data_IF_225777839063
#
_entry.id   IF_225777839063
#
_cell.length_a   1.000
_cell.length_b   1.000
_cell.length_c   1.000
_cell.angle_alpha   90.00
_cell.angle_beta   90.00
_cell.angle_gamma   90.00
#
_symmetry.space_group_name_H-M   'P 1'
#
loop_
_entity.id
_entity.type
_entity.pdbx_description
1 polymer ?
#
# COMPACT_ATOMS: atom_id res chain seq x y z
N UNK A 1 -4.70 27.09 22.67
CA UNK A 1 -3.45 27.09 23.76
C UNK A 1 -3.88 28.60 24.35
N UNK A 2 -3.64 28.66 25.33
CA UNK A 2 -3.97 29.66 26.10
C UNK A 2 -2.83 30.64 26.82
N UNK A 3 -1.64 30.02 26.85
CA UNK A 3 -0.75 30.69 27.93
C UNK A 3 0.64 30.03 27.15
N UNK A 4 1.58 30.73 27.20
CA UNK A 4 2.56 30.20 26.74
C UNK A 4 3.15 28.91 27.78
N UNK A 5 4.00 28.24 27.05
CA UNK A 5 4.43 26.69 27.92
C UNK A 5 5.86 27.28 28.57
N UNK A 6 6.06 28.11 28.42
CA UNK A 6 7.76 28.46 28.94
C UNK A 6 7.49 29.51 29.89
N UNK A 7 6.75 30.64 29.62
CA UNK A 7 6.75 31.86 30.37
C UNK A 7 5.45 32.12 30.98
N UNK A 8 4.46 31.54 30.90
CA UNK A 8 2.95 31.79 31.20
C UNK A 8 2.44 32.87 30.79
N UNK A 9 2.98 33.71 30.49
CA UNK A 9 1.77 34.82 29.36
C UNK A 9 0.84 34.25 28.65
N UNK A 10 -0.22 35.29 28.78
CA UNK A 10 -1.94 34.72 28.25
C UNK A 10 -1.40 34.68 26.37
N UNK A 11 -1.59 34.17 25.78
CA UNK A 11 -2.23 34.21 24.36
C UNK A 11 -3.42 34.42 23.36
N UNK A 12 -4.47 35.20 24.69
CA UNK A 12 -5.83 35.30 24.13
C UNK A 12 -6.19 35.96 23.09
N UNK A 13 -5.20 37.12 23.08
CA UNK A 13 -5.19 38.24 21.97
C UNK A 13 -4.24 38.23 20.85
N UNK A 14 -3.32 36.87 20.90
CA UNK A 14 -2.35 36.76 19.95
C UNK A 14 -3.39 35.85 18.65
N UNK A 15 -3.12 36.61 17.39
CA UNK A 15 -3.59 35.66 16.24
C UNK A 15 -2.81 34.20 15.95
N UNK A 16 -3.87 33.59 15.38
CA UNK A 16 -2.93 32.26 15.14
C UNK A 16 -2.29 32.35 13.42
N UNK A 17 -1.01 31.85 13.95
CA UNK A 17 0.16 32.38 13.05
C UNK A 17 -0.08 31.26 11.33
N UNK A 18 -0.32 29.51 12.11
CA UNK A 18 -0.48 28.84 11.73
C UNK A 18 -0.98 27.48 12.24
N UNK A 19 -1.78 26.51 11.21
CA UNK A 19 -1.58 25.22 11.85
C UNK A 19 -1.11 23.59 11.17
N UNK A 20 -0.78 23.48 12.17
CA UNK A 20 0.27 22.02 11.58
C UNK A 20 -1.30 21.13 11.22
N UNK A 21 -1.11 19.96 9.94
CA UNK A 21 -2.11 19.15 9.94
C UNK A 21 -1.13 17.52 10.00
N UNK A 22 -2.11 16.42 10.46
CA UNK A 22 -1.33 15.46 10.68
C UNK A 22 -2.84 14.63 10.23
N UNK A 23 -2.59 13.62 9.39
CA UNK A 23 -4.05 12.85 8.98
C UNK A 23 -3.39 11.46 9.51
N UNK A 24 -4.48 11.28 10.58
CA UNK A 24 -4.22 9.36 10.94
C UNK A 24 -5.15 8.79 10.05
N UNK A 25 -5.32 7.45 9.65
CA UNK A 25 -5.58 6.44 8.42
C UNK A 25 -5.63 5.18 10.04
N UNK A 26 -7.04 5.03 10.55
CA UNK A 26 -7.40 4.02 11.03
C UNK A 26 -7.87 3.00 9.68
N UNK A 27 -6.75 2.05 9.38
CA UNK A 27 -7.33 0.70 8.87
C UNK A 27 -7.76 -0.38 9.96
N UNK A 28 -9.49 -0.75 9.42
CA UNK A 28 -10.32 -2.03 10.40
C UNK A 28 -9.60 -3.00 9.46
N UNK A 29 -10.01 -3.98 10.68
CA UNK A 29 -9.15 -5.29 10.18
C UNK A 29 -9.27 -6.31 8.63
N UNK A 30 -8.14 -6.50 7.57
CA UNK A 30 -8.83 -6.40 6.85
C UNK A 30 -8.60 -8.05 6.20
N UNK A 31 -9.62 -8.82 5.89
CA UNK A 31 -9.53 -9.82 5.51
C UNK A 31 -8.86 -9.92 3.83
N UNK A 32 -7.69 -10.38 3.38
CA UNK A 32 -7.01 -10.11 2.51
C UNK A 32 -7.68 -11.41 1.70
N UNK A 33 -8.02 -11.42 0.89
CA UNK A 33 -8.72 -12.53 -0.38
C UNK A 33 -7.56 -12.78 -1.54
N UNK A 34 -7.08 -13.79 -1.32
CA UNK A 34 -6.08 -14.12 -2.73
C UNK A 34 -6.90 -15.10 -3.59
N UNK A 35 -6.64 -14.96 -4.57
CA UNK A 35 -7.16 -15.28 -5.94
C UNK A 35 -5.71 -16.15 -6.89
N UNK A 36 -5.29 -17.48 -6.71
CA UNK A 36 -4.39 -17.72 -7.91
C UNK A 36 -5.09 -17.72 -9.16
N UNK A 37 -4.57 -17.36 -9.94
CA UNK A 37 -4.57 -17.65 -11.60
C UNK A 37 -3.49 -18.39 -12.25
N UNK A 38 -3.76 -19.39 -12.48
CA UNK A 38 -2.66 -20.26 -13.52
C UNK A 38 -2.87 -20.52 -15.09
N UNK A 39 -1.90 -20.08 -15.80
CA UNK A 39 -2.21 -20.05 -17.03
C UNK A 39 -1.35 -21.49 -17.26
N UNK A 40 -2.08 -21.87 -18.52
CA UNK A 40 -1.54 -23.09 -19.06
C UNK A 40 0.12 -23.15 -19.91
N UNK A 41 0.67 -23.50 -20.30
CA UNK A 41 1.98 -23.56 -21.32
C UNK A 41 1.87 -24.69 -21.96
N UNK A 42 1.63 -24.72 -23.66
CA UNK A 42 2.19 -25.80 -24.04
C UNK A 42 3.11 -25.87 -25.18
N UNK A 43 3.95 -26.86 -25.45
CA UNK A 43 5.13 -26.98 -26.91
C UNK A 43 4.24 -26.75 -27.85
N UNK A 44 4.04 -27.08 -29.04
CA UNK A 44 3.77 -27.53 -30.24
C UNK A 44 4.42 -28.45 -30.65
N UNK A 45 4.52 -29.83 -30.79
CA UNK A 45 4.90 -31.30 -30.86
C UNK A 45 5.49 -30.76 -32.71
N UNK A 46 4.80 -30.31 -33.25
CA UNK A 46 5.10 -30.29 -35.03
C UNK A 46 6.41 -29.07 -34.82
N UNK A 47 6.48 -28.28 -34.47
CA UNK A 47 7.39 -26.72 -34.14
C UNK A 47 7.88 -26.49 -33.02
N UNK A 48 7.66 -27.01 -31.81
CA UNK A 48 8.54 -26.77 -30.97
C UNK A 48 8.22 -25.51 -30.18
N UNK A 49 7.35 -24.61 -31.11
CA UNK A 49 6.73 -23.42 -30.20
C UNK A 49 6.18 -23.08 -29.08
N UNK A 50 6.79 -22.34 -28.33
CA UNK A 50 5.55 -22.71 -26.57
C UNK A 50 4.34 -21.93 -27.09
N UNK A 51 3.25 -21.85 -26.23
CA UNK A 51 2.56 -21.34 -26.42
C UNK A 51 1.64 -21.27 -25.07
N UNK A 52 1.19 -19.89 -24.76
CA UNK A 52 0.63 -19.59 -23.37
C UNK A 52 -0.48 -18.89 -23.33
N UNK A 53 -1.16 -19.29 -22.87
CA UNK A 53 -2.83 -18.99 -22.46
C UNK A 53 -2.56 -17.51 -22.03
N UNK A 54 -3.38 -16.60 -22.30
CA UNK A 54 -3.28 -15.02 -21.54
C UNK A 54 -4.30 -15.15 -20.41
N UNK A 55 -3.76 -14.56 -19.43
CA UNK A 55 -4.23 -14.23 -17.88
C UNK A 55 -5.51 -13.28 -18.39
N UNK A 56 -6.73 -13.41 -17.71
CA UNK A 56 -7.91 -12.88 -17.26
C UNK A 56 -7.25 -11.26 -17.03
N UNK A 57 -7.73 -9.94 -17.71
CA UNK A 57 -7.69 -8.58 -17.54
C UNK A 57 -8.18 -8.65 -16.35
N UNK A 58 -6.85 -7.99 -15.26
CA UNK A 58 -7.20 -7.63 -13.74
C UNK A 58 -7.12 -5.94 -13.58
N UNK A 59 -7.75 -5.44 -12.64
CA UNK A 59 -7.43 -4.49 -12.24
C UNK A 59 -6.95 -3.47 -11.64
N UNK A 60 -5.85 -4.37 -10.89
CA UNK A 60 -4.87 -4.11 -10.23
C UNK A 60 -3.65 -4.57 -10.04
N UNK A 61 -3.20 -4.93 -11.36
CA UNK A 61 -1.75 -5.68 -11.51
C UNK A 61 -0.73 -4.79 -11.72
N UNK A 62 -0.99 -3.57 -11.91
CA UNK A 62 0.55 -2.89 -11.93
C UNK A 62 1.35 -2.37 -11.35
N UNK A 63 0.70 -2.07 -9.76
CA UNK A 63 1.53 -1.54 -8.79
C UNK A 63 2.70 -2.92 -7.84
N UNK A 64 1.65 -3.94 -7.48
CA UNK A 64 2.20 -4.81 -6.78
C UNK A 64 2.79 -5.64 -7.19
N UNK A 65 2.66 -5.97 -8.59
CA UNK A 65 3.45 -7.14 -9.25
C UNK A 65 4.87 -6.67 -9.84
N UNK A 66 4.87 -5.38 -9.92
CA UNK A 66 6.22 -4.70 -10.40
C UNK A 66 7.08 -4.64 -9.14
N UNK A 67 6.47 -4.35 -8.18
CA UNK A 67 7.38 -4.45 -6.62
C UNK A 67 7.92 -5.50 -6.17
N UNK A 68 7.52 -6.74 -6.09
CA UNK A 68 7.32 -8.17 -5.83
C UNK A 68 8.75 -8.58 -6.90
N UNK A 69 8.64 -8.22 -8.15
CA UNK A 69 9.57 -8.24 -9.26
C UNK A 69 10.91 -7.77 -9.16
N UNK A 70 10.77 -6.60 -8.21
CA UNK A 70 12.12 -5.76 -8.04
C UNK A 70 12.87 -5.76 -6.95
N UNK A 71 12.03 -7.19 -6.04
CA UNK A 71 12.20 -7.87 -5.04
C UNK A 71 11.57 -7.01 -3.60
N UNK A 72 10.99 -6.07 -3.60
CA UNK A 72 10.04 -4.94 -2.89
C UNK A 72 9.18 -6.12 -1.82
N UNK A 73 8.86 -6.13 -0.98
CA UNK A 73 8.18 -6.96 0.06
C UNK A 73 6.64 -6.53 -0.16
N UNK A 74 6.30 -5.77 -1.23
CA UNK A 74 4.94 -4.97 -1.58
C UNK A 74 3.67 -5.50 -0.32
N UNK A 75 3.54 -6.72 -0.52
CA UNK A 75 2.47 -7.49 0.35
C UNK A 75 2.67 -7.34 1.87
N UNK A 76 4.00 -7.70 2.18
CA UNK A 76 4.77 -7.71 3.36
C UNK A 76 4.58 -6.47 3.94
N UNK A 77 4.34 -5.17 3.21
CA UNK A 77 4.25 -3.28 3.53
C UNK A 77 3.10 -3.74 3.89
N UNK A 78 1.85 -3.68 2.66
CA UNK A 78 0.88 -3.82 3.19
C UNK A 78 0.37 -4.20 3.87
N UNK A 79 1.12 -5.46 4.30
CA UNK A 79 0.51 -6.37 6.11
C UNK A 79 0.83 -5.45 7.32
N UNK A 80 1.93 -5.17 6.87
CA UNK A 80 2.65 -4.34 8.62
C UNK A 80 1.71 -3.12 8.68
N UNK A 81 1.27 -2.68 7.22
CA UNK A 81 0.82 -1.09 7.28
C UNK A 81 -0.95 -1.18 8.01
N UNK A 82 -1.28 -2.40 7.43
CA UNK A 82 -2.75 -2.68 7.72
C UNK A 82 -2.87 -3.00 9.46
N UNK A 83 -1.68 -3.71 10.00
CA UNK A 83 -1.59 -4.14 11.34
C UNK A 83 -0.88 -3.76 12.73
N UNK A 84 -0.74 -2.68 11.93
CA UNK A 84 -0.14 -1.39 12.72
C UNK A 84 1.50 -1.92 12.85
N UNK A 85 1.92 -2.94 12.14
CA UNK A 85 3.80 -3.18 12.86
C UNK A 85 4.54 -2.71 11.79
N UNK A 86 5.30 -1.96 12.48
CA UNK A 86 6.69 -1.43 11.87
C UNK A 86 6.90 -2.60 10.64
N UNK A 87 7.28 -1.83 9.72
CA UNK A 87 7.56 -2.63 7.94
C UNK A 87 9.38 -1.94 7.80
#
# INVERSE_FOLDING_TARGET
MTCCKECGSTLENVEVEAYERRQVFDIPPVNLIVTEHKSQIKTCPCCGKLNKAVFPESVIRAYISTGKKNGLPVLEGIRAALIGEKY
#
